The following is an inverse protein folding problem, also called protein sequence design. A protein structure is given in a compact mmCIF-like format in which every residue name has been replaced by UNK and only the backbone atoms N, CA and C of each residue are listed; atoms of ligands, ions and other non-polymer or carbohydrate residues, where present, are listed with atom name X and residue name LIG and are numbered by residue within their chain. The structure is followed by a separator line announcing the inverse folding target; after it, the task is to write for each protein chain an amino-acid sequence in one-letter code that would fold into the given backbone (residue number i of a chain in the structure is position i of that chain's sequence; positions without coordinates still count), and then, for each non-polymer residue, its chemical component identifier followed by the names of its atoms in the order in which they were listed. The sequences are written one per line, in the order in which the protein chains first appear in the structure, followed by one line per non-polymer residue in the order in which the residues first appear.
data_IF_330110334662
#
_entry.id   IF_330110334662
#
_cell.length_a   1.000
_cell.length_b   1.000
_cell.length_c   1.000
_cell.angle_alpha   90.00
_cell.angle_beta   90.00
_cell.angle_gamma   90.00
#
_symmetry.space_group_name_H-M   'P 1'
#
loop_
_entity.id
_entity.type
_entity.pdbx_description
1 polymer ?
#
# COMPACT_ATOMS: atom_id res chain seq x y z
N UNK A 1 14.15 20.82 4.22
CA UNK A 1 13.46 20.23 4.81
C UNK A 1 12.52 21.26 5.28
N UNK A 2 12.50 22.26 5.85
CA UNK A 2 11.57 23.03 6.82
C UNK A 2 10.28 23.61 5.36
N UNK A 3 10.84 23.67 4.51
CA UNK A 3 10.34 23.94 3.22
C UNK A 3 9.22 23.08 2.66
N UNK A 4 9.84 21.84 2.62
CA UNK A 4 9.57 20.68 1.91
C UNK A 4 8.46 20.12 3.40
N UNK A 5 8.41 20.22 4.50
CA UNK A 5 7.68 19.68 5.41
C UNK A 5 6.30 20.84 5.75
N UNK A 6 6.62 21.98 5.21
CA UNK A 6 5.22 23.43 5.22
C UNK A 6 4.88 23.12 3.35
N UNK A 7 5.16 22.59 2.71
CA UNK A 7 4.69 21.81 1.58
C UNK A 7 3.40 20.94 1.45
N UNK A 8 4.17 19.39 2.78
CA UNK A 8 3.76 18.60 3.16
C UNK A 8 2.30 19.14 3.69
N UNK A 9 2.48 19.74 4.69
CA UNK A 9 1.68 20.34 5.61
C UNK A 9 0.48 20.55 4.84
N UNK A 10 0.85 21.65 4.05
CA UNK A 10 -0.10 22.37 2.67
C UNK A 10 -0.96 20.95 2.00
N UNK A 11 -0.45 20.21 1.33
CA UNK A 11 -0.94 19.20 0.59
C UNK A 11 -1.86 18.18 1.36
N UNK A 12 -1.16 17.91 2.84
CA UNK A 12 -1.90 17.19 3.64
C UNK A 12 -3.43 18.07 3.98
N UNK A 13 -3.40 18.96 4.21
CA UNK A 13 -4.67 20.05 3.81
C UNK A 13 -5.71 19.85 3.13
N UNK A 14 -5.14 19.83 1.91
CA UNK A 14 -5.57 19.98 0.53
C UNK A 14 -6.36 18.39 0.67
N UNK A 15 -5.61 17.21 0.57
CA UNK A 15 -6.53 16.10 0.14
C UNK A 15 -7.45 15.23 1.20
N UNK A 16 -7.27 15.77 2.73
CA UNK A 16 -7.99 15.16 3.76
C UNK A 16 -9.05 16.20 3.97
N UNK A 17 -9.74 15.58 3.94
CA UNK A 17 -11.68 16.11 5.04
C UNK A 17 -11.00 15.83 6.62
N UNK A 18 -10.17 14.78 7.38
CA UNK A 18 -9.95 14.64 8.61
C UNK A 18 -8.64 15.03 9.11
N UNK A 19 -9.08 15.68 9.93
CA UNK A 19 -7.94 16.42 10.25
C UNK A 19 -6.77 15.61 11.43
N UNK A 20 -6.94 15.03 10.51
CA UNK A 20 -5.67 13.23 11.65
C UNK A 20 -4.83 12.64 11.01
N UNK A 21 -4.69 13.36 9.18
CA UNK A 21 -2.92 12.88 9.40
C UNK A 21 -1.84 13.81 9.52
N UNK A 22 -1.09 12.65 10.86
CA UNK A 22 0.36 12.94 10.96
C UNK A 22 0.87 14.20 10.29
N UNK A 23 1.47 15.18 10.52
CA UNK A 23 2.20 16.15 10.08
C UNK A 23 3.52 15.22 9.42
N UNK A 24 3.72 14.44 10.00
CA UNK A 24 5.51 13.23 9.25
C UNK A 24 4.97 12.39 8.43
N UNK A 25 3.81 12.55 7.73
CA UNK A 25 3.11 11.29 6.92
C UNK A 25 4.58 11.25 5.49
N UNK A 26 5.09 12.45 5.14
CA UNK A 26 6.16 11.75 4.35
C UNK A 26 6.97 11.39 4.77
N UNK A 27 7.69 11.60 5.95
CA UNK A 27 8.58 10.39 6.72
C UNK A 27 8.74 8.94 6.46
N UNK A 28 6.82 8.45 6.60
CA UNK A 28 6.89 7.32 6.32
C UNK A 28 6.61 7.20 4.72
N UNK A 29 6.50 7.85 4.06
CA UNK A 29 6.52 7.05 2.75
C UNK A 29 7.55 7.41 2.44
N UNK A 30 8.45 8.39 2.82
CA UNK A 30 10.23 8.48 2.30
C UNK A 30 10.86 7.19 2.92
N UNK A 31 10.12 6.42 3.94
CA UNK A 31 11.27 5.47 4.84
C UNK A 31 10.66 4.21 3.55
N UNK A 32 9.51 4.43 3.40
CA UNK A 32 9.05 3.14 2.39
C UNK A 32 9.87 3.10 1.22
N UNK A 33 9.87 4.24 0.38
CA UNK A 33 10.68 4.42 -0.59
C UNK A 33 12.15 3.61 -0.38
N UNK A 34 12.65 4.00 0.51
CA UNK A 34 14.34 3.58 1.32
C UNK A 34 14.24 1.80 1.59
N UNK A 35 13.39 1.84 2.05
CA UNK A 35 13.06 0.61 2.54
C UNK A 35 12.92 -0.44 1.21
N UNK A 36 12.32 -0.26 0.35
CA UNK A 36 11.85 -0.55 -1.07
C UNK A 36 13.03 -0.86 -1.89
N UNK A 37 14.11 0.41 -1.81
CA UNK A 37 14.94 0.58 -2.67
C UNK A 37 15.87 -0.29 -2.40
N UNK A 38 16.36 -0.62 -0.68
CA UNK A 38 17.22 -1.55 -0.18
C UNK A 38 17.03 -2.83 -0.71
N UNK A 39 15.58 -3.33 -0.10
CA UNK A 39 15.11 -4.87 0.01
C UNK A 39 15.30 -5.07 -2.21
N UNK A 40 14.89 -4.37 -2.89
CA UNK A 40 14.89 -4.64 -4.28
C UNK A 40 16.38 -4.26 -5.28
N UNK A 41 16.78 -4.01 -4.44
CA UNK A 41 18.42 -3.12 -5.03
C UNK A 41 18.23 -2.53 -5.81
N UNK A 42 17.51 -1.49 -5.88
CA UNK A 42 16.90 -0.49 -7.17
C UNK A 42 18.12 0.37 -7.18
N UNK A 43 18.63 0.40 -8.48
CA UNK A 43 19.55 1.73 -8.89
C UNK A 43 19.09 3.34 -9.01
N UNK A 44 19.68 3.96 -9.09
CA UNK A 44 19.25 5.40 -9.13
C UNK A 44 18.62 5.96 -10.39
N UNK A 45 19.06 5.21 -12.02
CA UNK A 45 18.21 4.88 -12.94
C UNK A 45 16.56 4.47 -13.11
N UNK A 46 16.67 3.31 -12.45
CA UNK A 46 15.34 2.91 -11.70
C UNK A 46 14.30 3.52 -10.79
N UNK A 47 15.29 4.17 -9.60
CA UNK A 47 14.26 5.22 -9.01
C UNK A 47 13.48 6.52 -9.94
N UNK A 48 14.67 7.11 -10.39
CA UNK A 48 14.31 8.52 -11.67
C UNK A 48 13.06 7.64 -12.46
N UNK A 49 13.08 6.23 -13.24
CA UNK A 49 12.01 5.85 -13.90
C UNK A 49 10.88 5.66 -13.02
N UNK A 50 11.23 5.16 -11.50
CA UNK A 50 9.66 4.84 -10.96
C UNK A 50 9.31 6.39 -10.14
N UNK A 51 10.12 7.56 -10.52
CA UNK A 51 9.36 8.82 -9.97
C UNK A 51 8.22 9.33 -11.53
N UNK A 52 8.90 9.31 -12.25
CA UNK A 52 8.15 9.48 -13.71
C UNK A 52 6.77 9.06 -13.96
N UNK A 53 7.46 7.55 -13.90
CA UNK A 53 5.89 6.70 -13.99
C UNK A 53 5.03 6.83 -12.57
N UNK A 54 5.40 7.13 -11.65
CA UNK A 54 4.51 7.94 -10.64
C UNK A 54 3.43 9.54 -10.55
N UNK A 55 4.22 9.54 -11.35
CA UNK A 55 3.68 11.35 -11.85
C UNK A 55 2.56 11.13 -13.15
N UNK A 56 2.85 10.25 -14.19
CA UNK A 56 2.21 9.51 -15.46
C UNK A 56 0.99 8.93 -14.17
N UNK A 57 1.03 7.98 -13.75
CA UNK A 57 -0.15 7.26 -13.06
C UNK A 57 -0.82 8.37 -11.86
N UNK A 58 -0.08 9.43 -11.23
CA UNK A 58 -1.42 10.30 -10.48
C UNK A 58 -2.20 11.19 -11.76
N UNK A 59 -1.86 11.41 -12.78
CA UNK A 59 -1.77 12.33 -13.71
C UNK A 59 -2.92 11.37 -14.33
N UNK A 60 -3.01 10.41 -14.64
CA UNK A 60 -4.15 9.40 -15.52
C UNK A 60 -5.19 9.21 -14.13
N UNK A 61 -4.70 8.88 -13.01
CA UNK A 61 -6.08 8.29 -11.48
C UNK A 61 -6.49 9.64 -11.41
N UNK A 62 -5.90 10.71 -11.38
CA UNK A 62 -6.39 12.38 -10.61
C UNK A 62 -7.21 12.76 -11.95
N UNK A 63 -7.48 12.39 -13.47
CA UNK A 63 -7.52 13.16 -14.45
C UNK A 63 -7.52 14.62 -14.42
N UNK A 64 -6.23 15.05 -13.64
CA UNK A 64 -5.86 16.61 -13.61
C UNK A 64 -6.82 17.14 -15.49
N UNK A 65 -7.71 18.45 -15.20
CA UNK A 65 -7.76 19.38 -16.15
C UNK A 65 -6.60 20.42 -16.44
N UNK A 66 -6.11 20.35 -17.64
CA UNK A 66 -5.12 21.40 -18.58
C UNK A 66 -6.19 23.06 -18.45
N UNK A 67 -7.06 22.87 -17.95
CA UNK A 67 -8.24 23.78 -18.89
C UNK A 67 -8.52 24.50 -17.12
N UNK A 68 -8.82 23.88 -16.29
CA UNK A 68 -9.08 24.87 -14.74
C UNK A 68 -7.81 25.15 -14.22
N UNK A 69 -7.98 26.35 -14.00
CA UNK A 69 -6.46 27.45 -13.37
C UNK A 69 -6.95 28.47 -12.55
N UNK A 70 -7.12 28.05 -11.15
CA UNK A 70 -7.47 28.72 -10.02
C UNK A 70 -6.86 30.10 -9.98
N UNK A 71 -7.00 30.87 -10.97
CA UNK A 71 -6.81 32.55 -10.95
C UNK A 71 -7.27 33.40 -9.82
N UNK A 72 -6.22 34.27 -9.60
CA UNK A 72 -6.52 35.58 -8.34
C UNK A 72 -7.74 35.91 -8.42
N UNK A 73 -8.39 36.09 -9.88
CA UNK A 73 -9.31 36.60 -9.84
C UNK A 73 -10.88 36.19 -9.29
N UNK A 74 -10.49 34.68 -9.64
CA UNK A 74 -11.52 33.38 -8.67
C UNK A 74 -10.80 33.66 -7.32
N UNK A 75 -10.31 33.57 -7.05
CA UNK A 75 -10.04 33.89 -5.40
C UNK A 75 -10.22 34.93 -4.61
N UNK A 76 -10.22 36.14 -5.58
CA UNK A 76 -10.87 36.93 -5.37
C UNK A 76 -12.56 37.20 -5.30
N UNK A 77 -13.19 36.70 -6.41
CA UNK A 77 -14.54 36.62 -6.60
C UNK A 77 -14.91 35.93 -5.16
N UNK A 78 -14.40 34.76 -4.38
CA UNK A 78 -14.93 33.71 -3.81
C UNK A 78 -14.50 34.41 -2.20
N UNK A 79 -13.48 35.39 -1.97
CA UNK A 79 -13.24 35.77 -0.44
C UNK A 79 -14.32 37.02 -0.77
N UNK A 80 -14.17 37.54 -1.88
CA UNK A 80 -15.46 38.93 -1.65
C UNK A 80 -17.20 38.17 -1.68
N UNK A 81 -17.53 37.19 -1.99
CA UNK A 81 -18.92 36.70 -1.35
C UNK A 81 -18.49 36.09 -0.25
N UNK A 82 -17.74 35.54 0.00
CA UNK A 82 -17.74 35.22 1.77
C UNK A 82 -18.01 36.49 2.55
N UNK A 83 -17.44 37.61 2.24
CA UNK A 83 -17.27 39.13 2.82
C UNK A 83 -18.84 39.33 2.87
N UNK A 84 -19.34 39.15 1.35
CA UNK A 84 -20.95 39.42 1.62
C UNK A 84 -21.79 38.71 2.64
N UNK A 85 -21.97 37.40 2.42
CA UNK A 85 -22.28 36.73 3.11
C UNK A 85 -22.38 36.62 4.68
N UNK A 86 -21.00 37.09 5.10
CA UNK A 86 -20.46 37.38 6.53
C UNK A 86 -21.32 38.68 6.90
N UNK A 87 -21.15 39.71 6.13
CA UNK A 87 -21.77 41.14 5.98
C UNK A 87 -23.74 41.08 6.83
N UNK A 88 -23.91 40.18 5.73
CA UNK A 88 -25.57 39.69 6.08
C UNK A 88 -25.49 39.29 7.65
N UNK A 89 -25.05 38.28 7.84
CA UNK A 89 -25.09 37.86 9.27
C UNK A 89 -24.66 39.06 10.35
N UNK A 90 -24.26 39.82 10.20
CA UNK A 90 -23.95 41.11 10.71
C UNK A 90 -25.05 42.15 11.25
N UNK A 91 -26.06 41.95 10.29
CA UNK A 91 -27.02 43.18 10.21
C UNK A 91 -28.26 42.74 11.46
N UNK A 92 -28.36 43.73 11.78
CA UNK A 92 -29.15 43.97 13.30
C UNK A 92 -30.57 43.09 12.94
N UNK A 93 -30.62 42.08 13.96
CA UNK A 93 -31.93 41.79 13.55
C UNK A 93 -33.59 42.74 14.08
N UNK A 94 -34.23 42.64 12.86
CA UNK A 94 -35.23 43.21 12.68
C UNK A 94 -35.88 41.94 12.84
N UNK A 95 -37.23 41.58 13.63
CA UNK A 95 -38.58 40.76 14.05
C UNK A 95 -38.80 39.77 13.64
N UNK A 96 -37.81 39.27 12.83
CA UNK A 96 -38.39 37.79 11.88
C UNK A 96 -37.51 36.74 11.99
N UNK A 97 -37.43 36.28 12.93
CA UNK A 97 -36.76 34.57 13.30
C UNK A 97 -35.46 34.25 13.24
N UNK A 98 -34.78 34.60 14.77
CA UNK A 98 -33.48 33.81 14.86
C UNK A 98 -32.92 33.42 14.02
N UNK A 99 -32.17 34.13 12.66
CA UNK A 99 -31.23 32.93 11.73
C UNK A 99 -30.31 33.47 12.52
N UNK A 100 -29.39 32.67 13.19
CA UNK A 100 -28.13 32.07 14.24
C UNK A 100 -27.56 31.30 12.80
N UNK A 101 -27.09 32.27 11.64
CA UNK A 101 -25.97 31.91 11.09
C UNK A 101 -24.82 31.63 11.50
N UNK A 102 -24.87 30.57 12.33
CA UNK A 102 -23.21 30.10 12.61
C UNK A 102 -22.51 29.44 11.46
N UNK A 103 -21.68 30.55 11.05
CA UNK A 103 -20.59 30.33 9.96
C UNK A 103 -19.06 30.34 10.06
N UNK A 104 -19.05 29.59 11.68
CA UNK A 104 -17.95 29.61 11.89
C UNK A 104 -16.32 28.80 11.00
N UNK A 105 -16.61 28.39 10.02
CA UNK A 105 -15.86 27.49 8.97
C UNK A 105 -15.66 28.70 8.18
N UNK A 106 -16.50 29.69 7.35
CA UNK A 106 -16.33 30.97 5.99
C UNK A 106 -15.35 31.66 7.31
N UNK A 107 -15.78 32.48 8.48
CA UNK A 107 -14.60 33.35 9.13
C UNK A 107 -13.41 32.69 9.37
N UNK A 108 -13.42 31.52 9.42
CA UNK A 108 -11.99 30.40 9.86
C UNK A 108 -11.00 30.69 8.46
N UNK A 109 -11.76 30.44 7.56
CA UNK A 109 -10.92 30.45 6.00
C UNK A 109 -10.65 31.82 5.40
N UNK A 110 -11.72 32.24 5.58
CA UNK A 110 -11.45 34.15 4.72
C UNK A 110 -10.11 34.44 5.63
N UNK A 111 -10.16 34.45 7.33
CA UNK A 111 -8.50 34.84 7.31
C UNK A 111 -7.66 34.07 7.12
N UNK A 112 -7.66 32.90 6.78
CA UNK A 112 -6.30 32.05 6.24
C UNK A 112 -6.01 32.32 4.91
N UNK A 113 -6.89 32.49 4.18
CA UNK A 113 -6.72 32.83 2.58
C UNK A 113 -5.88 34.25 2.60
N UNK A 114 -6.19 34.93 3.44
CA UNK A 114 -4.98 35.79 3.31
C UNK A 114 -3.55 36.16 2.88
N UNK A 115 -2.88 35.05 3.96
CA UNK A 115 -1.12 35.27 4.32
C UNK A 115 -0.37 34.44 3.12
N UNK A 116 -0.90 33.11 2.50
CA UNK A 116 -0.25 32.30 1.58
C UNK A 116 -1.09 31.36 0.67
N UNK A 117 -2.19 32.29 0.24
CA UNK A 117 -2.92 31.00 -0.57
C UNK A 117 -3.17 29.59 -0.46
N UNK A 118 -3.10 28.49 0.55
CA UNK A 118 -3.59 27.37 0.76
C UNK A 118 -4.24 27.04 -0.10
N UNK A 119 -3.98 26.46 -1.38
CA UNK A 119 -5.50 25.71 -1.98
C UNK A 119 -6.42 25.02 -0.76
N UNK A 120 -5.59 24.69 -0.01
CA UNK A 120 -6.81 23.84 0.91
C UNK A 120 -8.37 24.95 1.81
N UNK A 121 -7.60 26.06 2.17
CA UNK A 121 -8.26 27.17 2.18
C UNK A 121 -9.06 27.71 1.72
N UNK A 122 -8.71 27.93 0.21
CA UNK A 122 -9.59 28.41 -0.71
C UNK A 122 -10.65 27.35 -1.26
N UNK A 123 -10.43 26.01 -1.11
CA UNK A 123 -11.36 24.72 -1.36
C UNK A 123 -12.12 24.50 0.06
N UNK A 124 -11.75 24.72 1.07
CA UNK A 124 -12.57 24.62 2.12
C UNK A 124 -13.52 25.88 2.52
N UNK A 125 -13.13 27.25 2.15
CA UNK A 125 -14.19 28.34 2.12
C UNK A 125 -14.89 28.18 0.78
N UNK A 126 -14.55 27.63 -0.33
CA UNK A 126 -15.74 27.30 -1.68
C UNK A 126 -16.87 26.06 -0.86
N UNK A 127 -16.46 25.37 -0.48
CA UNK A 127 -17.00 23.89 0.17
C UNK A 127 -18.27 24.69 1.32
N UNK A 128 -17.59 24.87 2.33
CA UNK A 128 -18.78 25.74 3.37
C UNK A 128 -19.74 27.07 2.65
N UNK A 129 -19.64 27.95 1.83
CA UNK A 129 -19.94 28.47 1.12
C UNK A 129 -21.07 27.53 -0.16
N UNK A 130 -20.75 26.52 -0.55
CA UNK A 130 -21.54 25.65 -1.76
C UNK A 130 -22.61 24.61 -0.57
N UNK A 131 -22.19 24.95 0.89
CA UNK A 131 -23.17 24.36 1.85
C UNK A 131 -24.19 24.49 2.51
N UNK A 132 -24.22 25.93 2.39
CA UNK A 132 -24.98 26.99 3.38
C UNK A 132 -26.55 26.62 2.73
N UNK A 133 -27.45 26.14 3.76
CA UNK A 133 -28.57 25.56 3.57
C UNK A 133 -29.83 26.66 3.48
N UNK A 134 -29.12 27.80 4.17
CA UNK A 134 -30.30 29.17 4.54
C UNK A 134 -31.22 29.49 3.32
N UNK A 135 -32.32 29.46 3.22
CA UNK A 135 -33.02 29.98 2.14
C UNK A 135 -33.16 31.64 1.71
N UNK A 136 -32.66 32.26 2.59
CA UNK A 136 -32.60 33.49 2.17
C UNK A 136 -31.31 33.58 1.49
N UNK A 137 -30.12 33.19 2.31
CA UNK A 137 -28.71 33.76 1.89
C UNK A 137 -28.90 32.62 0.29
N UNK A 138 -29.00 31.60 0.04
CA UNK A 138 -29.81 31.18 -1.26
C UNK A 138 -29.89 31.65 -2.38
N UNK A 139 -31.44 32.53 -1.87
CA UNK A 139 -31.97 33.23 -2.67
C UNK A 139 -31.46 34.43 -3.11
N UNK A 140 -30.79 35.26 -2.35
CA UNK A 140 -29.59 36.55 -2.44
C UNK A 140 -28.24 35.91 -3.28
N UNK A 141 -27.82 34.69 -3.18
CA UNK A 141 -26.44 34.66 -3.75
C UNK A 141 -26.39 32.94 -4.61
N UNK A 142 -27.30 32.88 -5.29
CA UNK A 142 -27.48 31.46 -5.95
C UNK A 142 -26.59 31.31 -6.88
N UNK A 143 -26.36 32.66 -7.56
CA UNK A 143 -25.03 32.43 -8.28
C UNK A 143 -23.83 32.36 -8.16
N UNK A 144 -23.40 32.89 -6.61
CA UNK A 144 -22.01 32.83 -6.13
C UNK A 144 -21.94 31.48 -5.44
N UNK A 145 -23.36 30.50 -5.21
CA UNK A 145 -23.31 29.24 -4.45
C UNK A 145 -23.08 28.46 -5.47
N UNK A 146 -23.31 28.72 -6.43
CA UNK A 146 -23.01 27.76 -7.91
C UNK A 146 -21.51 28.07 -8.15
N UNK A 147 -21.12 29.11 -7.95
CA UNK A 147 -19.72 29.35 -8.62
C UNK A 147 -18.33 28.26 -7.27
N UNK A 148 -18.87 28.45 -6.25
CA UNK A 148 -18.41 28.11 -4.92
C UNK A 148 -18.29 26.69 -4.54
N UNK A 149 -19.56 26.14 -5.62
CA UNK A 149 -19.85 24.64 -5.38
C UNK A 149 -19.03 24.43 -6.61
N UNK A 150 -18.73 24.97 -8.17
CA UNK A 150 -18.00 24.56 -8.63
C UNK A 150 -16.58 24.62 -8.75
N UNK A 151 -15.71 25.51 -8.19
CA UNK A 151 -14.76 25.52 -7.43
C UNK A 151 -14.50 24.44 -6.36
N UNK A 152 -15.39 23.93 -5.54
CA UNK A 152 -15.30 22.95 -5.00
C UNK A 152 -14.89 21.48 -5.38
N UNK A 153 -15.55 21.26 -6.83
CA UNK A 153 -15.55 20.18 -7.58
C UNK A 153 -14.31 19.88 -8.44
N UNK A 154 -13.77 21.57 -9.07
CA UNK A 154 -13.01 21.70 -9.90
C UNK A 154 -11.53 21.65 -9.49
N UNK A 155 -11.08 22.21 -7.90
CA UNK A 155 -10.27 22.82 -7.32
C UNK A 155 -9.17 21.18 -7.44
N UNK A 156 -9.71 19.91 -7.15
CA UNK A 156 -8.80 18.64 -6.72
C UNK A 156 -8.05 18.50 -8.13
N UNK A 157 -8.77 18.84 -9.20
CA UNK A 157 -7.93 18.65 -10.80
C UNK A 157 -7.27 19.53 -11.36
N UNK A 158 -7.47 20.95 -10.27
CA UNK A 158 -6.55 21.88 -10.90
C UNK A 158 -5.26 21.69 -11.29
N UNK A 159 -4.47 22.83 -12.65
CA UNK A 159 -3.42 22.66 -12.22
C UNK A 159 -2.30 23.08 -10.99
N UNK A 160 -2.74 23.77 -9.93
CA UNK A 160 -2.20 24.04 -9.19
C UNK A 160 -1.82 22.37 -8.14
N UNK A 161 -3.33 22.19 -7.90
CA UNK A 161 -2.84 20.77 -7.46
C UNK A 161 -2.09 19.98 -7.93
N UNK A 162 -2.16 19.57 -9.35
CA UNK A 162 -1.21 18.94 -10.22
C UNK A 162 0.47 19.44 -10.04
N UNK A 163 0.97 20.33 -10.55
CA UNK A 163 1.79 20.62 -9.66
C UNK A 163 2.27 20.94 -8.65
N UNK A 164 1.49 20.66 -7.37
CA UNK A 164 1.97 20.51 -5.80
C UNK A 164 2.43 19.22 -5.82
N UNK A 165 1.60 18.55 -6.34
CA UNK A 165 1.74 17.09 -6.11
C UNK A 165 3.46 16.23 -7.09
N UNK A 166 3.52 16.97 -8.49
CA UNK A 166 4.29 16.92 -8.62
C UNK A 166 5.89 17.00 -8.49
N UNK A 167 5.87 17.94 -7.92
CA UNK A 167 6.76 19.13 -6.72
C UNK A 167 7.04 17.85 -5.61
N UNK A 168 5.75 17.19 -4.95
CA UNK A 168 6.04 16.50 -4.28
C UNK A 168 7.12 15.03 -4.54
N UNK A 169 6.13 14.74 -5.63
CA UNK A 169 6.86 12.86 -5.51
C UNK A 169 8.25 13.86 -6.58
N UNK A 170 8.76 14.68 -7.18
CA UNK A 170 10.25 14.96 -7.45
C UNK A 170 10.96 15.11 -6.22
N UNK A 171 10.49 15.66 -5.21
CA UNK A 171 11.24 15.99 -4.21
C UNK A 171 11.51 14.99 -3.00
N UNK A 172 10.32 14.22 -3.14
CA UNK A 172 10.10 12.56 -2.06
C UNK A 172 11.52 11.40 -2.93
N UNK A 173 11.21 11.32 -4.05
CA UNK A 173 11.89 10.64 -4.72
C UNK A 173 13.73 11.62 -4.88
N UNK A 174 13.85 12.91 -5.41
CA UNK A 174 15.27 13.18 -4.84
C UNK A 174 15.68 12.59 -3.33
N UNK A 175 15.06 12.99 -2.58
CA UNK A 175 15.44 12.91 -1.33
C UNK A 175 15.97 11.16 -0.57
N UNK A 176 15.12 9.91 -1.67
CA UNK A 176 15.35 8.84 -1.33
C UNK A 176 17.03 8.28 -2.30
N UNK A 177 17.08 9.03 -3.44
CA UNK A 177 18.00 9.16 -4.24
C UNK A 177 19.48 9.63 -3.40
N UNK A 178 19.16 11.01 -2.99
CA UNK A 178 20.25 11.53 -2.21
C UNK A 178 20.32 10.44 -0.93
N UNK A 179 19.41 10.10 0.16
CA UNK A 179 19.78 9.21 1.38
C UNK A 179 20.35 7.82 0.53
N UNK A 180 20.42 7.07 -0.44
CA UNK A 180 20.51 6.08 -1.00
C UNK A 180 22.46 6.38 -1.49
N UNK A 181 22.49 7.37 -1.82
CA UNK A 181 23.98 7.80 -2.14
C UNK A 181 24.59 7.89 -0.79
N UNK A 182 23.89 8.40 0.06
CA UNK A 182 24.90 9.07 1.45
C UNK A 182 25.23 7.48 2.22
N UNK A 183 23.92 6.78 2.27
CA UNK A 183 23.78 5.44 2.69
C UNK A 183 25.07 4.35 2.30
N UNK A 184 25.16 4.48 0.70
CA UNK A 184 26.17 3.42 0.00
C UNK A 184 27.54 4.15 0.52
N UNK A 185 27.94 5.72 0.46
CA UNK A 185 28.75 5.86 1.28
C UNK A 185 29.33 5.32 2.53
N UNK A 186 28.42 5.85 3.59
CA UNK A 186 28.59 5.27 4.66
C UNK A 186 28.93 3.42 4.82
N UNK A 187 28.42 2.87 4.35
CA UNK A 187 28.87 1.52 4.33
C UNK A 187 29.71 1.05 3.59
N UNK A 188 30.18 2.03 2.59
CA UNK A 188 31.67 1.63 1.94
C UNK A 188 32.83 2.05 2.71
N UNK A 189 32.56 3.54 3.17
CA UNK A 189 33.53 3.58 4.38
C UNK A 189 33.87 2.75 5.27
N UNK A 190 32.87 2.36 6.09
CA UNK A 190 32.74 1.11 7.26
C UNK A 190 33.03 -0.28 7.06
N UNK A 191 33.51 -0.78 5.80
CA UNK A 191 33.34 -2.04 4.93
C UNK A 191 32.17 -2.92 5.58
N UNK A 192 31.17 -2.04 5.46
CA UNK A 192 29.26 -2.59 5.92
C UNK A 192 29.16 -3.25 4.83
N UNK A 193 28.81 -4.72 5.09
CA UNK A 193 27.31 -5.23 3.99
C UNK A 193 25.80 -5.10 4.67
N UNK A 194 24.97 -4.73 4.28
CA UNK A 194 23.64 -5.05 4.58
C UNK A 194 23.35 -6.25 3.46
N UNK A 195 21.83 -6.76 4.15
CA UNK A 195 21.56 -8.33 3.34
C UNK A 195 21.23 -7.98 1.80
N UNK A 196 20.71 -7.27 0.85
CA UNK A 196 20.51 -6.30 -0.50
C UNK A 196 21.64 -6.41 -0.88
N UNK A 197 22.83 -6.16 -0.22
CA UNK A 197 24.17 -5.97 -1.00
C UNK A 197 24.47 -7.74 -0.80
N UNK A 198 24.33 -8.42 0.04
CA UNK A 198 24.92 -9.53 -0.01
C UNK A 198 24.19 -10.67 -1.00
N UNK A 199 22.85 -10.25 -0.88
CA UNK A 199 22.19 -11.15 -2.13
C UNK A 199 22.82 -10.52 -3.81
N UNK A 200 22.74 -8.75 -3.87
CA UNK A 200 23.12 -8.80 -5.35
C UNK A 200 24.62 -9.06 -5.69
N UNK A 201 25.71 -9.03 -4.56
CA UNK A 201 27.11 -9.39 -4.90
C UNK A 201 27.22 -11.12 -5.14
N UNK A 202 26.19 -11.80 -4.53
CA UNK A 202 25.74 -13.50 -4.55
C UNK A 202 25.14 -13.51 -6.39
N UNK A 203 24.22 -12.41 -6.67
CA UNK A 203 23.85 -12.70 -8.20
C UNK A 203 24.96 -12.44 -9.10
N UNK A 204 25.88 -11.32 -8.82
CA UNK A 204 27.30 -10.73 -9.40
C UNK A 204 28.09 -11.74 -9.42
N UNK A 205 28.86 -12.78 -8.47
CA UNK A 205 29.34 -14.09 -8.82
C UNK A 205 28.69 -15.07 -9.60
N UNK A 206 27.38 -15.08 -9.81
CA UNK A 206 27.08 -16.10 -10.33
C UNK A 206 27.21 -16.03 -12.18
N UNK A 207 27.99 -14.70 -11.93
CA UNK A 207 28.34 -14.21 -13.41
C UNK A 207 29.35 -14.35 -13.86
N UNK A 208 30.59 -14.91 -13.32
CA UNK A 208 31.87 -15.19 -12.96
C UNK A 208 32.02 -16.89 -13.54
N UNK A 209 32.86 -16.75 -14.08
CA UNK A 209 33.43 -18.39 -14.67
C UNK A 209 34.31 -19.05 -14.02
N UNK A 210 35.24 -18.50 -13.21
CA UNK A 210 35.36 -19.33 -12.18
C UNK A 210 34.76 -19.85 -11.19
N UNK A 211 33.61 -18.70 -10.63
CA UNK A 211 32.74 -19.64 -9.72
C UNK A 211 31.65 -20.43 -10.26
N UNK A 212 31.16 -20.30 -11.60
CA UNK A 212 30.56 -20.98 -11.95
C UNK A 212 31.21 -22.75 -12.05
N UNK A 213 32.26 -22.37 -12.60
CA UNK A 213 32.93 -24.10 -13.17
C UNK A 213 32.86 -24.16 -11.73
N UNK A 214 33.11 -24.00 -10.50
CA UNK A 214 33.41 -24.54 -8.93
C UNK A 214 32.14 -24.94 -8.40
N UNK A 215 30.88 -24.20 -8.57
CA UNK A 215 29.49 -24.50 -8.00
C UNK A 215 29.31 -25.69 -9.31
N UNK A 216 29.37 -25.58 -10.75
CA UNK A 216 29.01 -27.13 -11.50
C UNK A 216 29.93 -28.04 -11.25
N UNK A 217 31.12 -28.22 -10.67
CA UNK A 217 32.02 -29.30 -10.22
C UNK A 217 31.59 -29.52 -8.77
N UNK A 218 30.80 -29.02 -7.68
CA UNK A 218 30.30 -29.43 -6.37
C UNK A 218 28.79 -30.05 -6.47
N UNK A 219 28.02 -29.24 -7.04
CA UNK A 219 26.60 -29.69 -7.15
C UNK A 219 26.00 -29.81 -8.18
N UNK A 220 24.96 -30.84 -8.27
CA UNK A 220 24.13 -31.27 -9.20
C UNK A 220 22.95 -31.31 -9.32
N UNK A 221 22.33 -30.84 -8.23
CA UNK A 221 20.87 -30.24 -8.08
C UNK A 221 20.73 -29.29 -7.11
N UNK A 222 19.71 -28.37 -8.00
CA UNK A 222 19.13 -27.37 -6.94
C UNK A 222 17.86 -27.48 -6.08
N UNK A 223 17.68 -27.14 -4.99
CA UNK A 223 16.21 -27.32 -4.56
C UNK A 223 16.36 -25.60 -4.24
N UNK A 224 14.71 -25.70 -4.17
CA UNK A 224 14.58 -23.84 -3.75
C UNK A 224 13.00 -24.36 -3.14
N UNK A 225 12.92 -24.31 -1.81
CA UNK A 225 12.07 -24.53 -0.88
C UNK A 225 11.12 -23.08 -1.05
N UNK A 226 10.31 -23.12 -0.52
CA UNK A 226 8.95 -21.63 -0.33
C UNK A 226 9.30 -20.27 -1.06
N UNK A 227 9.31 -20.87 -2.62
CA UNK A 227 9.98 -19.86 -3.37
C UNK A 227 9.09 -18.56 -3.40
N UNK A 228 7.75 -19.06 -3.10
CA UNK A 228 6.41 -17.92 -2.74
C UNK A 228 6.51 -16.67 -1.82
N UNK A 229 7.51 -17.22 -1.23
CA UNK A 229 8.33 -15.90 -0.43
C UNK A 229 9.61 -15.45 -0.77
N UNK A 230 10.54 -15.55 -2.05
CA UNK A 230 11.51 -14.87 -2.23
C UNK A 230 11.33 -13.65 -3.27
N UNK A 231 11.61 -12.74 -2.99
CA UNK A 231 11.99 -11.61 -3.79
C UNK A 231 12.25 -11.74 -5.05
N UNK A 232 12.20 -10.65 -6.21
CA UNK A 232 12.56 -10.41 -7.59
C UNK A 232 14.04 -10.58 -7.36
N UNK A 233 15.13 -10.63 -6.49
CA UNK A 233 16.53 -10.57 -6.61
C UNK A 233 16.90 -12.05 -6.11
N UNK A 234 15.93 -12.34 -5.08
CA UNK A 234 15.98 -14.07 -4.81
C UNK A 234 15.92 -14.56 -6.07
N UNK A 235 15.28 -14.24 -6.51
CA UNK A 235 14.24 -15.69 -7.78
C UNK A 235 15.16 -15.39 -8.66
N UNK A 236 15.54 -14.60 -9.64
CA UNK A 236 16.38 -14.14 -10.09
C UNK A 236 17.87 -15.03 -10.35
N UNK A 237 18.62 -14.64 -8.71
CA UNK A 237 19.90 -15.45 -8.58
C UNK A 237 19.03 -16.59 -8.48
N UNK A 238 18.30 -17.77 -7.62
CA UNK A 238 17.82 -18.93 -8.15
C UNK A 238 17.42 -19.49 -8.96
N UNK A 239 17.17 -18.44 -10.35
CA UNK A 239 16.85 -19.25 -11.44
C UNK A 239 18.26 -18.95 -12.29
N UNK A 240 19.59 -18.33 -12.29
CA UNK A 240 20.33 -18.37 -12.54
C UNK A 240 20.96 -19.62 -12.00
N UNK A 241 21.25 -19.67 -10.91
CA UNK A 241 21.38 -21.21 -10.09
C UNK A 241 20.94 -22.57 -10.81
N UNK A 242 19.88 -22.03 -10.90
CA UNK A 242 19.19 -23.69 -11.59
C UNK A 242 19.66 -23.72 -13.04
N UNK A 243 20.02 -22.76 -13.59
CA UNK A 243 20.53 -22.90 -15.47
C UNK A 243 21.84 -23.55 -15.09
N UNK A 244 22.43 -23.60 -13.68
CA UNK A 244 23.68 -24.02 -13.62
C UNK A 244 24.06 -25.33 -13.36
N UNK A 245 22.94 -26.16 -12.97
CA UNK A 245 22.88 -27.50 -12.66
C UNK A 245 22.32 -28.33 -13.54
N UNK A 246 22.41 -29.35 -13.33
CA UNK A 246 21.38 -30.60 -14.19
C UNK A 246 20.46 -30.58 -13.98
N UNK A 247 19.32 -30.56 -12.66
CA UNK A 247 18.10 -30.95 -12.50
C UNK A 247 18.37 -29.02 -11.23
N UNK A 248 16.96 -29.14 -11.56
CA UNK A 248 16.21 -28.19 -10.18
C UNK A 248 15.17 -28.26 -9.81
N UNK A 249 14.57 -28.16 -8.70
CA UNK A 249 13.26 -28.19 -7.76
C UNK A 249 12.75 -27.65 -7.62
N UNK A 250 11.76 -26.70 -7.83
CA UNK A 250 11.33 -25.65 -7.08
C UNK A 250 10.08 -25.98 -6.16
N UNK A 251 9.65 -25.96 -5.36
CA UNK A 251 8.58 -26.01 -4.38
C UNK A 251 8.22 -24.94 -3.48
N UNK A 252 6.88 -24.07 -3.90
CA UNK A 252 6.04 -23.28 -2.81
C UNK A 252 4.96 -23.42 -3.20
N UNK A 253 3.85 -22.70 -2.69
CA UNK A 253 2.30 -22.60 -2.72
C UNK A 253 2.03 -20.85 -2.25
N UNK A 254 1.51 -20.33 -3.65
CA UNK A 254 1.24 -19.32 -3.67
C UNK A 254 -0.07 -18.98 -2.78
N UNK A 255 -0.46 -19.29 -2.70
CA UNK A 255 -1.68 -19.29 -1.45
C UNK A 255 -1.03 -19.10 -0.19
N UNK A 256 0.33 -19.56 0.26
CA UNK A 256 0.65 -18.97 1.45
C UNK A 256 1.53 -18.17 1.13
N UNK A 257 1.79 -17.01 0.07
CA UNK A 257 2.69 -16.22 -0.23
C UNK A 257 2.22 -14.62 0.86
N UNK A 258 2.48 -14.68 1.40
CA UNK A 258 1.97 -13.58 2.92
C UNK A 258 2.67 -12.62 3.44
N UNK A 259 4.75 -12.81 2.38
CA UNK A 259 5.47 -11.91 2.86
C UNK A 259 5.24 -10.85 1.97
N UNK A 260 4.62 -10.17 1.10
CA UNK A 260 4.09 -9.28 0.79
C UNK A 260 4.76 -7.89 0.94
N UNK A 261 4.92 -7.86 2.26
CA UNK A 261 5.40 -6.37 2.99
C UNK A 261 7.31 -6.64 2.65
N UNK A 262 7.59 -7.62 2.58
CA UNK A 262 9.12 -8.07 2.11
C UNK A 262 9.16 -8.04 0.79
N UNK A 263 8.51 -7.74 0.25
CA UNK A 263 9.21 -7.33 -1.34
C UNK A 263 9.14 -8.53 -2.27
N UNK A 264 7.75 -9.13 -1.58
CA UNK A 264 7.54 -10.64 -2.36
C UNK A 264 6.57 -10.11 -3.83
N UNK A 265 6.61 -10.27 -4.89
CA UNK A 265 6.13 -10.07 -5.92
C UNK A 265 5.04 -11.39 -6.74
N UNK A 266 4.04 -11.64 -5.84
CA UNK A 266 3.15 -12.93 -6.29
C UNK A 266 2.28 -13.04 -7.72
N UNK A 267 2.73 -11.68 -8.79
CA UNK A 267 2.30 -11.61 -9.66
C UNK A 267 4.18 -12.21 -10.77
N UNK A 268 4.99 -11.84 -10.40
CA UNK A 268 6.01 -12.07 -10.79
C UNK A 268 5.67 -14.23 -10.67
N UNK A 269 5.53 -14.60 -9.43
CA UNK A 269 5.74 -15.89 -9.05
C UNK A 269 4.81 -16.64 -10.24
N UNK A 270 3.05 -16.31 -10.40
CA UNK A 270 2.63 -16.26 -10.99
C UNK A 270 3.15 -16.71 -12.30
N UNK A 271 3.57 -15.37 -12.86
CA UNK A 271 4.38 -15.74 -14.48
C UNK A 271 5.38 -16.58 -14.93
N UNK A 272 6.41 -16.86 -13.54
CA UNK A 272 6.94 -17.75 -13.74
C UNK A 272 6.94 -19.16 -13.95
N UNK A 273 5.29 -19.60 -13.29
CA UNK A 273 4.28 -21.05 -13.16
C UNK A 273 4.21 -21.21 -14.14
N UNK A 274 3.37 -20.03 -14.96
CA UNK A 274 2.90 -19.77 -16.08
C UNK A 274 3.85 -19.87 -17.18
N UNK A 275 4.68 -19.90 -17.19
CA UNK A 275 6.16 -19.52 -18.21
C UNK A 275 6.46 -20.91 -17.96
N UNK A 276 6.25 -21.72 -17.22
CA UNK A 276 7.07 -23.56 -16.77
C UNK A 276 5.30 -24.51 -17.74
N UNK A 277 4.67 -23.50 -17.52
CA UNK A 277 3.74 -24.56 -17.54
C UNK A 277 3.42 -24.53 -19.64
N UNK A 278 3.65 -23.36 -19.78
CA UNK A 278 3.85 -23.40 -21.21
C UNK A 278 4.82 -23.74 -22.34
N UNK A 279 5.99 -23.28 -21.95
CA UNK A 279 7.36 -23.89 -22.49
C UNK A 279 7.42 -25.20 -22.43
N UNK A 280 6.86 -26.08 -21.97
CA UNK A 280 6.97 -27.50 -21.59
C UNK A 280 7.93 -28.31 -22.28
N UNK A 281 9.08 -27.22 -22.08
CA UNK A 281 10.30 -28.26 -22.36
C UNK A 281 11.27 -28.75 -21.24
N UNK A 282 10.65 -30.08 -21.26
CA UNK A 282 11.24 -30.89 -19.84
C UNK A 282 11.04 -30.76 -18.53
N UNK A 283 10.32 -29.19 -18.73
CA UNK A 283 9.35 -29.09 -17.02
C UNK A 283 8.17 -30.28 -16.64
N UNK A 284 8.10 -30.41 -15.76
CA UNK A 284 6.85 -30.77 -14.97
C UNK A 284 6.93 -29.88 -13.74
N UNK A 285 5.14 -29.64 -14.00
CA UNK A 285 4.45 -29.08 -12.86
C UNK A 285 3.43 -30.49 -12.31
N UNK A 286 4.30 -30.78 -10.92
CA UNK A 286 3.70 -31.20 -10.33
C UNK A 286 2.93 -30.96 -8.68
N UNK A 287 1.60 -31.14 -8.69
CA UNK A 287 0.55 -30.64 -7.47
C UNK A 287 0.31 -31.67 -6.33
N UNK A 288 1.26 -30.94 -5.38
CA UNK A 288 0.70 -31.73 -3.92
C UNK A 288 -0.46 -31.97 -3.39
N UNK A 289 -1.10 -32.92 -3.95
CA UNK A 289 -3.02 -32.86 -3.82
C UNK A 289 -3.25 -33.17 -2.31
N UNK A 290 -2.01 -33.93 -1.55
CA UNK A 290 -2.57 -34.51 0.10
C UNK A 290 -1.78 -33.93 0.98
N UNK A 291 -2.00 -33.65 2.10
CA UNK A 291 -1.61 -33.10 3.52
C UNK A 291 -1.35 -33.96 4.29
N UNK A 292 -0.20 -34.46 4.50
CA UNK A 292 0.37 -35.74 5.13
C UNK A 292 0.52 -35.57 6.82
N UNK A 293 0.57 -33.90 6.62
CA UNK A 293 0.95 -33.27 8.32
C UNK A 293 -0.31 -33.33 8.98
N UNK A 294 -1.18 -33.16 8.36
CA UNK A 294 -2.54 -32.86 9.20
C UNK A 294 -3.59 -33.79 9.48
N UNK A 295 -4.08 -33.95 10.28
CA UNK A 295 -5.71 -34.95 10.56
C UNK A 295 -6.48 -34.83 9.58
N UNK A 296 -7.56 -35.54 9.63
CA UNK A 296 -8.94 -34.98 8.77
C UNK A 296 -9.81 -33.58 9.58
N UNK A 297 -9.49 -33.72 10.73
CA UNK A 297 -10.39 -32.69 11.80
C UNK A 297 -10.20 -31.39 10.63
N UNK A 298 -8.76 -31.34 10.85
CA UNK A 298 -7.77 -29.95 10.81
C UNK A 298 -7.58 -29.82 9.18
N UNK A 299 -7.49 -30.59 8.05
CA UNK A 299 -8.09 -30.69 6.69
C UNK A 299 -9.48 -30.20 6.46
N UNK A 300 -10.17 -30.80 6.89
CA UNK A 300 -11.65 -30.27 6.92
C UNK A 300 -12.05 -28.29 7.50
N UNK A 301 -11.84 -28.02 8.94
CA UNK A 301 -11.36 -27.48 9.39
C UNK A 301 -10.75 -25.78 8.02
N UNK A 302 -9.73 -26.45 7.91
CA UNK A 302 -9.23 -25.16 7.07
C UNK A 302 -9.86 -25.42 5.65
N UNK A 303 -10.12 -26.19 5.01
CA UNK A 303 -11.07 -26.53 3.54
C UNK A 303 -12.18 -25.83 3.97
N UNK A 304 -13.34 -26.13 4.86
CA UNK A 304 -14.34 -24.71 4.95
C UNK A 304 -14.45 -23.52 5.23
N UNK A 305 -12.92 -23.31 5.98
CA UNK A 305 -12.57 -21.80 6.01
C UNK A 305 -12.70 -21.45 4.73
N UNK A 306 -11.09 -22.07 4.43
CA UNK A 306 -10.82 -20.69 2.87
C UNK A 306 -11.45 -21.19 2.03
N UNK A 307 -11.70 -22.98 1.51
CA UNK A 307 -12.80 -22.79 0.52
C UNK A 307 -14.10 -21.88 0.26
N UNK A 308 -14.62 -22.18 1.15
CA UNK A 308 -15.78 -21.48 1.25
C UNK A 308 -15.94 -19.99 2.07
N UNK A 309 -15.14 -19.85 2.57
CA UNK A 309 -15.51 -17.98 3.40
C UNK A 309 -14.24 -17.03 2.49
N UNK A 310 -13.38 -17.62 2.58
CA UNK A 310 -11.99 -16.85 2.24
C UNK A 310 -11.73 -16.81 0.63
N UNK A 311 -11.43 -17.28 0.22
CA UNK A 311 -11.38 -17.41 -1.29
C UNK A 311 -12.47 -18.14 -2.58
N UNK A 312 -13.51 -17.95 -1.76
CA UNK A 312 -15.08 -18.41 -2.44
C UNK A 312 -15.12 -17.52 -3.32
N UNK A 313 -14.65 -17.98 -4.92
CA UNK A 313 -14.89 -17.56 -6.30
C UNK A 313 -13.79 -16.46 -6.75
N UNK A 314 -12.45 -16.51 -6.06
CA UNK A 314 -11.07 -15.69 -6.73
C UNK A 314 -10.34 -16.91 -6.46
N UNK A 315 -10.21 -18.10 -6.31
CA UNK A 315 -9.36 -19.20 -6.83
C UNK A 315 -10.14 -20.65 -7.23
N UNK A 316 -10.15 -21.29 -8.57
CA UNK A 316 -10.64 -22.31 -8.23
C UNK A 316 -9.93 -23.51 -6.93
N UNK A 317 -11.28 -24.03 -6.64
CA UNK A 317 -11.46 -25.00 -5.63
C UNK A 317 -10.28 -25.89 -5.40
N UNK A 318 -10.18 -26.67 -6.77
CA UNK A 318 -9.06 -27.83 -6.70
C UNK A 318 -7.79 -26.99 -6.36
N UNK A 319 -7.14 -25.92 -6.22
CA UNK A 319 -6.20 -25.33 -6.47
C UNK A 319 -6.57 -24.85 -4.62
N UNK A 320 -7.13 -24.64 -3.94
CA UNK A 320 -6.89 -24.68 -2.58
C UNK A 320 -7.45 -25.70 -1.54
N UNK A 321 -8.02 -26.59 -2.00
CA UNK A 321 -9.00 -27.77 -1.61
C UNK A 321 -7.98 -28.26 -1.19
N UNK A 322 -6.98 -29.41 0.11
CA UNK A 322 -6.63 -30.22 0.38
C UNK A 322 -6.93 -31.26 0.76
N UNK A 323 -6.40 -32.28 0.06
CA UNK A 323 -6.74 -33.92 0.17
C UNK A 323 -6.64 -34.50 1.15
N UNK A 324 -6.93 -35.76 1.67
CA UNK A 324 -6.22 -36.67 2.90
C UNK A 324 -5.96 -37.89 1.94
N UNK A 325 -4.38 -38.22 2.32
CA UNK A 325 -3.65 -39.49 1.52
C UNK A 325 -4.36 -40.89 1.67
N UNK A 326 -4.63 -41.47 1.12
CA UNK A 326 -4.68 -42.95 1.18
C UNK A 326 -3.20 -43.66 1.72
N UNK A 327 -3.32 -43.60 3.28
CA UNK A 327 -2.31 -44.28 3.96
C UNK A 327 -2.17 -45.79 3.44
N UNK A 328 -0.83 -46.49 3.09
CA UNK A 328 -1.01 -47.45 2.95
C UNK A 328 0.11 -48.13 4.40
N UNK A 329 0.57 -49.54 4.76
CA UNK A 329 1.05 -50.01 5.87
C UNK A 329 2.50 -49.24 5.56
N UNK A 330 3.34 -48.48 4.37
CA UNK A 330 4.40 -48.47 4.52
C UNK A 330 4.77 -46.33 4.68
N UNK A 331 3.95 -46.37 4.49
CA UNK A 331 3.51 -44.67 4.99
C UNK A 331 3.88 -44.05 6.62
N UNK A 332 3.96 -42.78 6.87
CA UNK A 332 3.66 -42.40 7.94
C UNK A 332 2.39 -43.13 8.50
N UNK A 333 2.28 -42.90 10.33
CA UNK A 333 1.41 -43.32 11.06
C UNK A 333 0.20 -41.78 10.60
N UNK A 334 -0.88 -41.84 10.40
CA UNK A 334 -2.06 -40.92 10.40
C UNK A 334 -1.50 -39.81 11.83
N UNK A 335 -1.65 -39.04 11.84
CA UNK A 335 -1.35 -37.97 13.37
C UNK A 335 -2.29 -38.34 14.28
N UNK A 336 -2.45 -38.59 15.71
CA UNK A 336 -3.15 -38.76 16.60
C UNK A 336 -4.10 -37.76 15.91
N UNK A 337 -5.63 -38.31 16.68
CA UNK A 337 -6.71 -37.45 17.01
C UNK A 337 -6.63 -37.35 17.74
N UNK A 338 -6.21 -35.95 17.93
CA UNK A 338 -6.70 -34.86 19.96
C UNK A 338 -8.68 -34.53 19.12
N UNK A 339 -9.37 -34.64 20.58
CA UNK A 339 -10.36 -34.23 19.99
C UNK A 339 -10.24 -32.21 19.55
N UNK A 340 -10.53 -31.82 18.67
CA UNK A 340 -10.74 -30.55 18.42
C UNK A 340 -11.75 -29.90 19.15
N UNK A 341 -11.59 -29.16 19.88
CA UNK A 341 -12.86 -28.10 20.58
C UNK A 341 -13.06 -27.31 19.77
N UNK A 342 -14.24 -27.22 19.28
CA UNK A 342 -14.84 -25.57 18.17
C UNK A 342 -14.49 -25.05 19.56
N UNK A 343 -13.85 -23.77 19.75
CA UNK A 343 -14.02 -22.64 20.34
C UNK A 343 -15.08 -21.29 19.41
N UNK A 344 -15.93 -21.16 19.66
CA UNK A 344 -16.37 -20.13 19.26
C UNK A 344 -15.97 -18.41 20.29
N UNK A 345 -15.59 -17.64 19.76
CA UNK A 345 -15.50 -16.45 20.42
C UNK A 345 -16.17 -15.54 20.22
N UNK A 346 -17.19 -15.14 20.83
CA UNK A 346 -17.50 -13.45 20.53
C UNK A 346 -16.92 -12.70 21.15
N UNK A 347 -16.08 -11.60 20.68
CA UNK A 347 -15.39 -10.43 21.53
C UNK A 347 -16.40 -9.24 20.81
N UNK A 348 -16.36 -8.30 22.13
CA UNK A 348 -17.14 -7.51 21.40
C UNK A 348 -16.64 -6.15 20.29
N UNK A 349 -15.27 -6.36 20.61
CA UNK A 349 -14.12 -5.02 20.52
C UNK A 349 -12.78 -5.83 19.87
N UNK A 350 -12.26 -5.44 18.42
CA UNK A 350 -11.14 -5.55 18.31
C UNK A 350 -10.45 -5.87 19.00
N UNK A 351 -10.14 -4.96 19.71
CA UNK A 351 -9.27 -4.45 20.83
C UNK A 351 -8.86 -5.59 21.88
N UNK A 352 -10.19 -6.41 22.34
CA UNK A 352 -10.86 -7.31 23.46
C UNK A 352 -10.42 -8.51 22.65
N UNK A 353 -9.94 -9.49 21.69
CA UNK A 353 -9.43 -10.54 21.05
C UNK A 353 -8.64 -10.91 22.10
N UNK A 354 -7.13 -10.35 22.14
CA UNK A 354 -5.65 -10.92 22.56
C UNK A 354 -6.29 -11.46 24.12
N UNK A 355 -7.00 -10.62 24.63
CA UNK A 355 -7.08 -10.88 26.40
C UNK A 355 -8.10 -11.99 26.48
N UNK A 356 -9.47 -12.30 25.67
CA UNK A 356 -10.44 -12.87 25.07
C UNK A 356 -9.85 -14.32 25.28
N UNK A 357 -8.61 -14.25 24.09
CA UNK A 357 -7.25 -15.68 23.60
C UNK A 357 -7.30 -16.37 24.96
N UNK A 358 -6.12 -14.97 25.35
CA UNK A 358 -5.06 -15.18 26.61
C UNK A 358 -5.66 -16.32 27.78
N UNK A 359 -6.88 -15.40 28.24
CA UNK A 359 -7.98 -16.52 29.57
C UNK A 359 -8.33 -17.73 28.63
N UNK A 360 -8.92 -17.93 27.69
CA UNK A 360 -9.14 -19.17 27.13
C UNK A 360 -7.98 -20.17 27.13
N UNK A 361 -7.05 -19.66 26.31
CA UNK A 361 -5.75 -20.48 26.45
C UNK A 361 -5.24 -21.38 27.77
N UNK A 362 -5.11 -19.79 29.34
CA UNK A 362 -5.33 -20.11 30.52
C UNK A 362 -5.97 -21.15 30.78
N UNK A 363 -7.92 -20.87 30.65
CA UNK A 363 -8.38 -22.45 30.81
C UNK A 363 -8.05 -23.63 30.85
N UNK A 364 -7.94 -23.38 29.65
CA UNK A 364 -7.48 -25.08 28.87
C UNK A 364 -6.21 -25.78 29.37
N UNK A 365 -5.05 -25.46 29.69
CA UNK A 365 -3.93 -25.39 30.74
C UNK A 365 -4.47 -25.90 31.98
N UNK A 366 -5.43 -24.96 32.34
CA UNK A 366 -5.60 -25.05 33.80
C UNK A 366 -6.38 -26.75 33.64
N UNK A 367 -7.69 -26.79 33.00
CA UNK A 367 -8.50 -27.95 32.88
C UNK A 367 -7.80 -29.00 31.89
N UNK A 368 -6.26 -29.03 31.49
CA UNK A 368 -5.44 -30.32 30.79
C UNK A 368 -5.97 -30.68 29.65
N UNK A 369 -6.87 -29.87 28.60
CA UNK A 369 -7.40 -30.16 27.68
C UNK A 369 -6.64 -29.97 26.38
#
# INVERSE_FOLDING_TARGET
LWLFDTMCRSFNLTLSHSSQLDSDFWKKELKNIIDKTVELCIDEQKLEEAKEESKKLINEVMGFSNQFNLEDDKIFKLKQLAENILAEEALPKTNRGKIELKMPGIRAYTGRATDAKPLASIQGLATEIAAITNKTIKANYSEGMAFAAEITLQVPHSVQVRNLIESYIDTIFRLAIQWKKEYEEFKRKRCLLDFGDLLQKFHELLKKEEVVADIQSRYKVAFVDEFQDCSPLQVKSFMRLSELMKESVWVGDIKQAIYGFRGTNTELIKSIIDKVELENDGNKLEELKHCWRSNETIVNLVNNIFCEKVFFGQLKDKLIRLGLPNRTENDPPAPKEKELQHMHFICGRKEDVPEALAEKVEQLIETGT
#
